data_IF_564560484891
#
_entry.id   IF_564560484891
#
_cell.length_a   1.000
_cell.length_b   1.000
_cell.length_c   1.000
_cell.angle_alpha   90.00
_cell.angle_beta   90.00
_cell.angle_gamma   90.00
#
_symmetry.space_group_name_H-M   'P 1'
#
loop_
_entity.id
_entity.type
_entity.pdbx_description
1 polymer ?
#
# COMPACT_ATOMS: atom_id res chain seq x y z
N UNK A 1 -37.16 -20.74 -6.78
CA UNK A 1 -35.61 -20.78 -6.73
C UNK A 1 -34.97 -19.66 -6.36
N UNK A 2 -35.39 -18.47 -5.74
CA UNK A 2 -34.68 -17.05 -5.65
C UNK A 2 -33.19 -17.48 -5.27
N UNK A 3 -32.40 -16.62 -6.28
CA UNK A 3 -30.75 -16.97 -6.55
C UNK A 3 -30.43 -16.73 -5.23
N UNK A 4 -29.03 -17.20 -5.12
CA UNK A 4 -28.82 -16.63 -3.98
C UNK A 4 -27.83 -15.42 -2.83
N UNK A 5 -27.98 -14.12 -4.23
CA UNK A 5 -27.93 -12.73 -3.72
C UNK A 5 -29.46 -12.38 -3.20
N UNK A 6 -30.45 -13.35 -3.51
CA UNK A 6 -32.22 -12.67 -2.74
C UNK A 6 -31.81 -13.86 -0.93
N UNK A 7 -30.94 -14.05 -0.81
CA UNK A 7 -31.09 -15.06 0.44
C UNK A 7 -30.47 -14.33 1.33
N UNK A 8 -29.38 -13.49 1.10
CA UNK A 8 -28.29 -12.39 1.19
C UNK A 8 -28.78 -11.26 2.27
N UNK A 9 -29.79 -10.63 1.43
CA UNK A 9 -30.84 -9.26 1.79
C UNK A 9 -31.70 -9.21 3.28
N UNK A 10 -32.15 -11.01 3.12
CA UNK A 10 -32.82 -11.21 4.71
C UNK A 10 -32.31 -11.33 5.74
N UNK A 11 -30.93 -11.60 5.92
CA UNK A 11 -30.32 -11.97 7.22
C UNK A 11 -29.56 -11.19 7.53
N UNK A 12 -29.79 -10.35 8.62
CA UNK A 12 -28.67 -9.49 9.22
C UNK A 12 -27.58 -9.72 9.65
N UNK A 13 -26.38 -9.15 9.59
CA UNK A 13 -25.18 -9.15 10.06
C UNK A 13 -24.57 -9.26 11.35
N UNK A 14 -24.69 -10.45 12.08
CA UNK A 14 -24.99 -10.54 13.40
C UNK A 14 -23.23 -9.80 14.33
N UNK A 15 -22.37 -9.77 13.48
CA UNK A 15 -21.35 -8.84 14.02
C UNK A 15 -21.38 -7.22 12.82
N UNK A 16 -21.21 -7.45 11.88
CA UNK A 16 -21.34 -6.09 11.30
C UNK A 16 -22.80 -4.69 12.18
N UNK A 17 -23.72 -5.75 12.14
CA UNK A 17 -24.90 -5.02 12.63
C UNK A 17 -24.38 -4.33 14.22
N UNK A 18 -23.59 -4.72 14.70
CA UNK A 18 -22.83 -4.18 16.50
C UNK A 18 -21.96 -3.03 16.10
N UNK A 19 -21.40 -2.86 15.03
CA UNK A 19 -19.88 -2.53 14.71
C UNK A 19 -20.58 -0.62 14.29
N UNK A 20 -19.45 0.59 14.28
CA UNK A 20 -20.11 1.61 14.15
C UNK A 20 -19.39 1.78 12.30
N UNK A 21 -20.28 1.23 11.66
CA UNK A 21 -20.38 1.42 10.33
C UNK A 21 -21.77 1.59 9.96
N UNK A 22 -22.11 2.07 8.64
CA UNK A 22 -23.55 2.50 7.97
C UNK A 22 -23.68 1.03 7.74
N UNK A 23 -24.95 0.82 7.76
CA UNK A 23 -26.03 -0.18 7.64
C UNK A 23 -26.11 -0.32 6.22
N UNK A 24 -25.88 -1.64 5.58
CA UNK A 24 -26.49 -1.57 3.98
C UNK A 24 -27.66 -0.83 3.61
N UNK A 25 -28.61 -0.64 4.45
CA UNK A 25 -29.52 -0.24 3.83
C UNK A 25 -29.85 1.11 4.53
N UNK A 26 -28.83 1.92 5.02
CA UNK A 26 -29.03 3.55 5.88
C UNK A 26 -29.20 4.25 4.42
N UNK A 27 -29.95 5.28 4.55
CA UNK A 27 -30.05 6.32 3.17
C UNK A 27 -28.97 6.68 3.19
N UNK A 28 -28.40 7.31 2.28
CA UNK A 28 -26.86 8.23 1.76
C UNK A 28 -27.27 9.40 3.00
N UNK A 29 -26.40 9.59 3.44
CA UNK A 29 -25.98 10.78 4.50
C UNK A 29 -25.07 11.83 3.86
N UNK A 30 -25.72 12.97 3.27
CA UNK A 30 -24.43 14.08 2.74
C UNK A 30 -23.12 14.40 4.13
N UNK A 31 -23.40 13.72 5.00
CA UNK A 31 -22.50 13.71 6.66
C UNK A 31 -20.92 13.17 6.12
N UNK A 32 -19.98 13.93 6.86
CA UNK A 32 -18.61 13.22 6.39
C UNK A 32 -18.08 13.01 7.70
N UNK A 33 -17.45 12.29 8.96
CA UNK A 33 -17.04 12.52 9.85
C UNK A 33 -17.24 10.82 10.35
N UNK A 34 -16.51 11.35 12.14
CA UNK A 34 -17.00 9.92 12.82
C UNK A 34 -18.67 9.41 13.10
N UNK A 35 -18.78 7.65 12.88
CA UNK A 35 -19.85 7.61 13.36
C UNK A 35 -20.09 7.05 15.18
N UNK A 36 -18.81 7.33 15.71
CA UNK A 36 -19.04 6.55 17.00
C UNK A 36 -17.80 6.98 17.53
N UNK A 37 -17.34 8.56 17.99
CA UNK A 37 -16.19 9.13 18.41
C UNK A 37 -15.91 8.41 19.80
N UNK A 38 -14.83 7.76 19.72
CA UNK A 38 -14.29 6.97 20.38
C UNK A 38 -13.43 7.66 22.15
N UNK A 39 -13.92 7.36 23.18
CA UNK A 39 -13.48 7.71 24.03
C UNK A 39 -12.11 6.77 24.74
N UNK A 40 -11.15 7.13 24.29
CA UNK A 40 -9.50 6.60 24.40
C UNK A 40 -9.47 5.52 26.15
N UNK A 41 -10.77 6.40 27.12
CA UNK A 41 -10.05 6.27 28.58
C UNK A 41 -11.24 4.76 28.31
N UNK A 42 -11.91 4.78 27.48
CA UNK A 42 -12.89 3.23 28.00
C UNK A 42 -12.74 2.39 26.94
N UNK A 43 -11.51 2.46 26.53
CA UNK A 43 -10.65 1.34 25.53
C UNK A 43 -10.42 0.11 26.70
N UNK A 44 -10.89 -1.37 26.06
CA UNK A 44 -10.81 -2.15 27.03
C UNK A 44 -8.77 -2.47 27.25
N UNK A 45 -8.34 -2.32 28.72
CA UNK A 45 -6.65 -2.59 28.79
C UNK A 45 -6.66 -3.93 28.29
N UNK A 46 -7.56 -4.82 28.74
CA UNK A 46 -7.25 -6.37 28.63
C UNK A 46 -7.23 -6.78 26.81
N UNK A 47 -6.78 -7.65 26.59
CA UNK A 47 -7.10 -8.54 25.15
C UNK A 47 -8.38 -9.15 25.29
N UNK A 48 -9.05 -9.12 23.95
CA UNK A 48 -10.44 -9.93 24.01
C UNK A 48 -10.09 -11.77 24.14
N UNK A 49 -11.25 -12.17 24.64
CA UNK A 49 -10.89 -13.56 25.01
C UNK A 49 -11.12 -14.49 23.88
N UNK A 50 -9.89 -15.41 23.83
CA UNK A 50 -9.92 -16.52 23.24
C UNK A 50 -10.33 -17.71 23.90
N UNK A 51 -10.65 -18.96 23.01
CA UNK A 51 -10.46 -19.64 23.60
C UNK A 51 -9.25 -20.64 24.33
N UNK A 52 -9.22 -21.43 25.30
CA UNK A 52 -8.39 -21.72 26.24
C UNK A 52 -7.44 -22.45 25.57
N UNK A 53 -7.25 -22.93 24.19
CA UNK A 53 -6.46 -23.58 23.44
C UNK A 53 -5.81 -22.16 22.31
N UNK A 54 -5.87 -21.13 22.29
CA UNK A 54 -5.43 -20.05 21.43
C UNK A 54 -4.56 -19.16 22.59
N UNK A 55 -3.87 -18.31 22.06
CA UNK A 55 -3.27 -16.82 22.68
C UNK A 55 -3.32 -15.90 21.80
N UNK A 56 -3.36 -14.64 22.04
CA UNK A 56 -2.67 -13.47 21.18
C UNK A 56 -1.04 -13.65 20.99
N UNK A 57 -0.77 -12.58 19.74
CA UNK A 57 0.45 -12.64 19.84
C UNK A 57 0.89 -11.42 18.94
N UNK A 58 1.92 -10.47 19.18
CA UNK A 58 1.75 -9.75 18.09
C UNK A 58 3.15 -10.07 17.55
N UNK A 59 3.40 -9.51 16.29
CA UNK A 59 4.22 -10.40 15.14
C UNK A 59 5.45 -9.30 14.68
N UNK A 60 6.59 -9.32 15.13
CA UNK A 60 7.60 -8.33 14.89
C UNK A 60 8.17 -9.39 13.39
N UNK A 61 7.86 -7.92 12.30
CA UNK A 61 8.31 -8.71 11.18
C UNK A 61 9.64 -8.18 10.97
N UNK A 62 10.14 -7.45 11.53
CA UNK A 62 11.90 -7.49 11.61
C UNK A 62 12.74 -8.84 11.95
N UNK A 63 11.87 -9.47 13.07
CA UNK A 63 12.14 -10.72 12.45
C UNK A 63 12.37 -12.33 12.16
N UNK A 64 13.11 -12.44 11.34
CA UNK A 64 13.03 -13.13 10.29
C UNK A 64 12.53 -15.02 10.09
N UNK A 65 12.35 -15.44 11.54
CA UNK A 65 11.49 -16.53 12.04
C UNK A 65 9.74 -15.86 11.85
N UNK A 66 9.43 -14.81 12.57
CA UNK A 66 8.46 -14.40 12.19
C UNK A 66 7.61 -14.21 11.17
N UNK A 67 8.34 -13.52 10.63
CA UNK A 67 7.90 -13.08 8.50
C UNK A 67 7.79 -14.41 8.27
N UNK A 68 8.75 -15.39 8.04
CA UNK A 68 8.61 -16.26 7.39
C UNK A 68 7.21 -17.47 7.99
N UNK A 69 6.70 -17.32 9.12
CA UNK A 69 5.70 -17.87 9.54
C UNK A 69 4.33 -16.83 9.11
N UNK A 70 4.36 -15.48 9.01
CA UNK A 70 3.44 -15.15 8.55
C UNK A 70 3.64 -15.30 6.85
N UNK A 71 4.34 -15.32 6.20
CA UNK A 71 4.57 -15.67 4.80
C UNK A 71 3.88 -16.85 4.41
N UNK A 72 4.22 -18.41 5.60
CA UNK A 72 3.53 -19.39 5.44
C UNK A 72 2.25 -19.47 5.61
N UNK A 73 1.79 -18.93 6.61
CA UNK A 73 -0.10 -18.62 6.86
C UNK A 73 -0.27 -18.27 5.93
N UNK A 74 -0.01 -16.91 5.04
CA UNK A 74 -0.80 -16.26 3.65
C UNK A 74 -0.55 -17.06 2.92
N UNK A 75 0.45 -18.00 2.57
CA UNK A 75 0.58 -18.51 0.75
C UNK A 75 0.03 -20.29 1.38
N UNK A 76 -0.36 -20.93 2.59
CA UNK A 76 -1.08 -21.51 2.48
C UNK A 76 -2.56 -21.25 2.53
N UNK A 77 -3.06 -19.88 3.18
CA UNK A 77 -4.47 -19.85 3.48
C UNK A 77 -5.13 -18.43 2.78
N UNK A 78 -4.31 -17.79 2.25
CA UNK A 78 -4.89 -16.66 2.09
C UNK A 78 -5.85 -16.66 0.78
N UNK A 79 -5.80 -15.17 0.11
CA UNK A 79 -7.20 -14.92 -1.16
C UNK A 79 -6.66 -15.96 -2.03
N UNK A 80 -7.64 -16.57 -2.47
CA UNK A 80 -7.63 -17.60 -3.72
C UNK A 80 -9.15 -16.53 -4.66
N UNK A 81 -8.83 -16.93 -6.69
CA UNK A 81 -10.63 -16.51 -7.34
C UNK A 81 -10.71 -17.23 -7.13
N UNK A 82 -12.02 -17.39 -7.16
CA UNK A 82 -13.27 -17.80 -7.29
C UNK A 82 -13.68 -19.10 -7.96
N UNK A 83 -12.65 -19.14 -8.47
CA UNK A 83 -12.54 -21.70 -9.20
C UNK A 83 -11.02 -22.01 -8.45
N UNK A 84 -10.65 -21.30 -7.27
CA UNK A 84 -9.61 -21.73 -6.83
C UNK A 84 -8.57 -22.21 -7.90
N UNK A 85 -7.91 -21.67 -8.86
CA UNK A 85 -6.89 -21.21 -9.93
C UNK A 85 -5.99 -20.76 -9.55
N UNK A 86 -6.02 -20.03 -8.70
CA UNK A 86 -4.63 -18.54 -8.79
C UNK A 86 -4.75 -18.33 -7.14
N UNK A 87 -3.54 -18.52 -6.11
CA UNK A 87 -3.65 -17.72 -4.47
C UNK A 87 -2.34 -16.75 -4.14
N UNK A 88 -2.83 -15.71 -3.78
CA UNK A 88 -1.43 -14.85 -3.90
C UNK A 88 -0.27 -15.46 -3.07
N UNK A 89 0.81 -14.98 -3.73
CA UNK A 89 2.33 -15.38 -2.99
C UNK A 89 3.02 -13.75 -3.18
N UNK A 90 2.59 -13.58 -2.10
CA UNK A 90 3.48 -12.32 -1.49
C UNK A 90 4.41 -12.83 -0.99
N UNK A 91 5.97 -12.09 -1.61
CA UNK A 91 6.78 -12.37 -0.95
C UNK A 91 7.73 -12.10 0.31
N UNK A 92 8.51 -12.16 1.23
CA UNK A 92 8.88 -12.18 2.36
C UNK A 92 9.33 -10.52 2.21
N UNK A 93 9.40 -9.91 1.37
CA UNK A 93 10.34 -8.46 1.02
C UNK A 93 9.31 -7.68 0.82
N UNK A 94 8.25 -8.30 0.75
CA UNK A 94 6.64 -7.82 0.24
C UNK A 94 5.83 -7.25 1.25
N UNK A 95 5.95 -8.27 2.25
CA UNK A 95 4.99 -8.51 3.36
C UNK A 95 5.71 -7.17 4.20
N UNK A 96 7.13 -7.42 4.37
CA UNK A 96 7.65 -6.08 5.51
C UNK A 96 7.62 -5.29 4.85
N UNK A 97 7.87 -4.52 3.18
CA UNK A 97 7.72 -3.38 2.55
C UNK A 97 6.03 -3.03 2.86
N UNK A 98 5.10 -3.61 2.55
CA UNK A 98 3.94 -3.15 3.35
C UNK A 98 3.48 -3.00 4.57
N UNK A 99 3.71 -3.96 5.48
CA UNK A 99 3.20 -3.91 6.72
C UNK A 99 4.25 -3.21 7.41
N UNK A 100 5.23 -2.42 7.26
CA UNK A 100 6.54 -1.65 7.92
C UNK A 100 6.74 -0.48 7.21
N UNK A 101 5.96 0.46 7.35
CA UNK A 101 6.03 1.94 6.72
C UNK A 101 6.49 2.61 7.90
N UNK A 102 7.08 4.04 7.30
CA UNK A 102 6.96 4.81 8.39
C UNK A 102 6.24 4.71 9.71
N UNK A 103 6.73 5.13 10.45
CA UNK A 103 5.31 5.23 11.92
C UNK A 103 4.30 3.46 11.95
N UNK A 104 5.16 2.57 11.62
CA UNK A 104 4.18 1.59 11.50
C UNK A 104 4.30 1.08 13.19
N UNK A 105 3.38 0.51 13.92
CA UNK A 105 3.65 -0.34 15.35
C UNK A 105 3.31 -1.57 15.08
N UNK A 106 4.79 -2.20 16.05
CA UNK A 106 4.61 -4.08 15.89
C UNK A 106 2.85 -4.38 16.66
N UNK A 107 2.74 -3.59 17.53
CA UNK A 107 1.55 -4.17 18.34
C UNK A 107 0.16 -4.36 17.12
N UNK A 108 0.12 -3.70 16.18
CA UNK A 108 -0.89 -3.80 14.87
C UNK A 108 -0.70 -4.86 14.16
N UNK A 109 0.15 -5.63 14.48
CA UNK A 109 0.41 -7.11 13.18
C UNK A 109 -0.38 -8.04 14.48
N UNK A 110 -1.40 -8.59 14.81
CA UNK A 110 -2.14 -9.23 15.63
C UNK A 110 -1.64 -10.70 15.14
N UNK A 111 -1.52 -12.14 15.90
CA UNK A 111 -1.44 -12.70 15.69
C UNK A 111 -2.30 -13.89 17.47
N UNK A 112 -2.76 -14.84 16.20
CA UNK A 112 -3.30 -16.00 16.93
C UNK A 112 -2.56 -16.90 16.88
N UNK A 113 -1.90 -17.48 18.11
CA UNK A 113 -1.29 -19.06 17.67
C UNK A 113 -2.18 -19.89 19.10
N UNK A 114 -1.92 -21.40 18.59
CA UNK A 114 -2.00 -22.67 19.19
C UNK A 114 -1.23 -22.65 20.96
N UNK A 115 -1.96 -22.14 22.12
CA UNK A 115 -0.94 -21.91 22.45
C UNK A 115 -0.44 -23.23 23.15
N UNK A 116 -0.03 -24.56 22.46
CA UNK A 116 0.58 -25.65 23.19
C UNK A 116 2.06 -26.20 22.13
N UNK A 117 1.33 -25.68 21.02
CA UNK A 117 2.25 -25.91 19.52
C UNK A 117 2.97 -24.97 19.41
N UNK A 118 2.95 -23.16 19.43
CA UNK A 118 3.05 -22.27 19.23
C UNK A 118 3.02 -21.91 17.57
N UNK A 119 1.97 -22.97 16.98
CA UNK A 119 1.56 -22.50 15.04
C UNK A 119 0.81 -21.26 15.45
N UNK A 120 1.12 -20.60 14.02
CA UNK A 120 0.27 -19.31 13.88
C UNK A 120 -0.76 -19.76 12.87
N UNK A 121 -2.08 -19.25 13.43
CA UNK A 121 -3.35 -19.50 12.34
C UNK A 121 -4.21 -18.56 12.10
N UNK A 122 -3.59 -17.75 13.00
CA UNK A 122 -4.13 -16.69 12.42
C UNK A 122 -3.88 -14.85 12.50
N UNK A 123 -4.04 -13.79 11.56
CA UNK A 123 -3.54 -13.05 11.45
C UNK A 123 -3.88 -11.87 11.22
N UNK A 124 -3.85 -10.15 11.55
CA UNK A 124 -4.57 -9.39 11.07
C UNK A 124 -3.03 -7.85 11.40
N UNK A 125 -3.40 -7.58 10.34
CA UNK A 125 -2.06 -6.19 10.22
C UNK A 125 -2.64 -4.74 10.09
N UNK A 126 -2.38 -3.87 10.70
CA UNK A 126 -2.71 -2.44 10.04
C UNK A 126 -1.77 -1.73 9.70
N UNK A 127 -1.45 -0.67 9.06
CA UNK A 127 -0.77 0.51 9.22
C UNK A 127 -0.87 1.81 9.21
N UNK A 128 -0.23 3.01 9.53
CA UNK A 128 -0.66 4.27 9.31
C UNK A 128 -0.78 4.80 8.02
N UNK A 129 -1.88 5.02 7.76
CA UNK A 129 -2.17 6.46 6.73
C UNK A 129 -2.92 7.44 7.11
N UNK A 130 -2.17 8.68 6.68
CA UNK A 130 -3.06 10.19 6.47
C UNK A 130 -3.92 9.68 5.49
N UNK A 131 -5.09 9.87 5.90
CA UNK A 131 -6.61 9.65 4.60
C UNK A 131 -6.90 10.89 4.48
N UNK A 132 -7.59 11.33 3.38
CA UNK A 132 -8.45 12.55 2.89
C UNK A 132 -9.71 11.68 2.64
N UNK A 133 -10.78 11.78 3.38
CA UNK A 133 -12.41 11.58 2.90
C UNK A 133 -13.17 13.02 2.64
N UNK A 134 -13.45 13.04 1.12
CA UNK A 134 -13.87 14.44 1.01
C UNK A 134 -13.78 15.85 2.32
N UNK A 135 -12.14 16.06 1.56
CA UNK A 135 -11.57 17.21 2.00
C UNK A 135 -11.38 17.24 3.65
N UNK A 136 -12.06 16.31 4.29
CA UNK A 136 -11.91 15.79 5.67
C UNK A 136 -10.69 15.24 5.43
N UNK A 137 -9.66 15.62 7.01
CA UNK A 137 -8.49 14.54 6.99
C UNK A 137 -9.41 13.25 8.54
N UNK A 138 -9.31 12.36 7.94
CA UNK A 138 -9.50 10.93 8.33
C UNK A 138 -8.12 11.27 9.72
N UNK A 139 -8.26 11.29 10.95
CA UNK A 139 -7.63 11.13 11.90
C UNK A 139 -7.35 9.89 12.81
N UNK A 140 -6.90 9.09 12.50
CA UNK A 140 -6.20 8.03 13.88
C UNK A 140 -5.49 8.82 14.56
N UNK A 141 -4.71 9.65 15.45
CA UNK A 141 -4.00 10.17 15.93
C UNK A 141 -3.73 8.99 17.19
N UNK A 142 -2.41 8.06 17.34
CA UNK A 142 -2.38 7.29 18.31
C UNK A 142 -2.16 8.03 19.55
N UNK A 143 -2.32 7.99 20.71
CA UNK A 143 -2.12 8.83 21.88
C UNK A 143 -0.66 9.76 21.81
N UNK A 144 -0.97 10.64 22.36
CA UNK A 144 0.72 11.38 21.98
C UNK A 144 1.58 10.69 23.35
N UNK A 145 2.96 10.32 22.89
CA UNK A 145 3.77 9.51 23.37
C UNK A 145 4.00 10.47 25.15
N UNK A 146 3.51 9.82 26.01
CA UNK A 146 4.14 10.51 27.24
C UNK A 146 4.91 11.29 27.55
N UNK A 147 5.12 12.66 27.35
CA UNK A 147 6.29 13.74 27.29
C UNK A 147 7.52 12.90 27.73
N UNK A 148 8.42 12.45 27.09
CA UNK A 148 10.22 12.35 27.59
C UNK A 148 10.05 13.54 28.84
N UNK A 149 10.42 13.53 30.43
CA UNK A 149 10.72 14.46 30.85
C UNK A 149 12.23 14.84 30.13
N UNK A 150 12.09 16.40 30.54
CA UNK A 150 13.15 17.35 29.85
C UNK A 150 14.16 16.38 30.95
N UNK A 151 14.92 15.85 30.46
CA UNK A 151 16.35 15.87 31.82
C UNK A 151 17.41 16.55 30.95
N UNK A 152 17.75 17.55 31.81
CA UNK A 152 18.85 18.44 31.91
C UNK A 152 20.43 18.34 30.73
N UNK A 153 20.68 20.09 31.06
CA UNK A 153 21.53 20.44 29.97
C UNK A 153 22.78 19.65 30.77
N UNK A 154 23.47 19.16 29.67
CA UNK A 154 24.86 18.61 30.86
C UNK A 154 26.10 17.93 29.29
N UNK A 155 26.27 19.19 28.87
CA UNK A 155 27.16 19.26 27.26
C UNK A 155 28.60 17.89 27.90
N UNK A 156 28.83 17.60 26.71
CA UNK A 156 29.92 16.95 25.87
C UNK A 156 30.15 16.28 24.98
N UNK A 157 30.64 17.19 23.49
CA UNK A 157 31.64 16.52 22.71
C UNK A 157 31.02 15.53 21.45
N UNK A 158 31.13 15.51 20.54
CA UNK A 158 30.97 15.21 19.38
C UNK A 158 31.35 16.09 17.89
N UNK A 159 32.54 16.69 17.60
CA UNK A 159 33.36 17.08 16.02
C UNK A 159 31.92 16.85 15.26
N UNK A 160 31.29 17.91 14.69
CA UNK A 160 30.93 18.21 13.54
C UNK A 160 31.53 18.56 12.32
N UNK A 161 31.76 17.57 11.39
CA UNK A 161 32.39 17.94 10.48
C UNK A 161 31.44 19.19 9.44
N UNK A 162 31.89 20.63 9.66
CA UNK A 162 31.26 21.17 8.83
C UNK A 162 31.33 21.01 6.95
N UNK A 163 29.79 20.47 6.81
CA UNK A 163 29.77 20.27 5.19
C UNK A 163 29.29 21.86 4.69
N UNK A 164 29.50 23.15 5.34
CA UNK A 164 29.15 24.02 4.24
C UNK A 164 30.33 24.69 3.84
N UNK A 165 31.24 24.15 4.18
CA UNK A 165 33.08 24.45 3.14
C UNK A 165 33.09 23.92 1.98
N UNK A 166 32.21 22.92 1.62
CA UNK A 166 32.63 21.44 0.26
C UNK A 166 32.17 22.20 -0.85
N UNK A 167 31.29 22.64 -0.59
CA UNK A 167 29.70 23.49 -1.80
C UNK A 167 30.27 24.72 -2.30
N UNK A 168 31.30 25.62 -1.94
CA UNK A 168 31.42 27.20 -2.84
C UNK A 168 32.28 27.01 -4.03
N UNK A 169 33.24 25.95 -4.00
CA UNK A 169 33.98 25.51 -5.26
C UNK A 169 33.77 25.28 -6.26
N UNK A 170 32.56 24.99 -7.02
CA UNK A 170 31.85 24.56 -8.30
C UNK A 170 31.28 25.70 -8.91
N UNK A 171 32.16 26.13 -9.55
CA UNK A 171 31.88 26.97 -10.58
C UNK A 171 31.46 26.39 -11.68
N UNK A 172 30.54 26.65 -11.97
CA UNK A 172 29.18 25.93 -13.06
C UNK A 172 29.10 27.07 -14.37
N UNK A 173 30.15 28.27 -14.61
CA UNK A 173 30.36 28.91 -15.92
C UNK A 173 31.14 28.18 -17.13
N UNK A 174 30.65 27.17 -17.89
CA UNK A 174 31.55 27.06 -18.91
C UNK A 174 30.34 26.59 -20.57
N UNK A 175 30.14 28.13 -20.77
CA UNK A 175 29.04 27.79 -22.24
C UNK A 175 30.41 27.10 -22.75
N UNK A 176 29.73 25.86 -24.05
CA UNK A 176 29.94 25.67 -25.32
C UNK A 176 29.18 25.78 -26.05
N UNK A 177 29.28 26.64 -26.77
CA UNK A 177 28.36 27.04 -28.21
C UNK A 177 28.76 25.59 -29.64
N UNK A 178 27.68 25.16 -29.76
CA UNK A 178 28.20 24.08 -30.67
C UNK A 178 26.78 23.81 -32.05
N UNK A 179 26.57 24.87 -32.98
CA UNK A 179 25.74 24.38 -33.48
C UNK A 179 25.83 23.25 -34.86
N UNK A 180 25.08 22.49 -35.28
CA UNK A 180 24.73 21.59 -36.20
C UNK A 180 23.76 20.81 -36.06
N UNK A 181 22.55 20.94 -37.19
CA UNK A 181 22.60 20.50 -38.28
C UNK A 181 21.84 19.36 -38.64
N UNK A 182 20.63 19.32 -38.95
CA UNK A 182 19.55 17.92 -39.32
C UNK A 182 20.07 17.17 -40.09
N UNK A 183 20.14 16.02 -40.15
CA UNK A 183 19.93 15.14 -41.07
C UNK A 183 19.76 13.25 -40.90
N UNK A 184 18.82 12.87 -41.38
CA UNK A 184 19.00 10.88 -41.55
C UNK A 184 18.13 10.00 -40.09
N UNK A 185 17.21 9.50 -40.70
CA UNK A 185 16.06 8.41 -40.13
C UNK A 185 17.26 7.47 -39.47
N UNK A 186 17.11 6.85 -38.69
CA UNK A 186 17.40 5.76 -37.80
C UNK A 186 16.82 5.58 -36.74
N UNK A 187 16.12 4.12 -36.49
CA UNK A 187 15.50 3.87 -35.27
C UNK A 187 16.46 4.09 -33.93
N UNK A 188 16.12 5.18 -33.20
CA UNK A 188 17.04 5.21 -31.95
C UNK A 188 17.00 4.08 -31.17
N UNK A 189 17.33 3.03 -30.73
CA UNK A 189 17.60 2.34 -29.59
C UNK A 189 17.11 2.86 -28.43
N UNK A 190 16.35 2.97 -27.67
CA UNK A 190 15.81 3.61 -26.65
C UNK A 190 16.96 2.55 -25.37
N UNK A 191 18.27 3.14 -25.34
CA UNK A 191 19.39 2.63 -24.19
C UNK A 191 18.18 2.12 -22.88
N UNK A 192 19.08 0.90 -22.58
CA UNK A 192 18.86 0.30 -20.89
C UNK A 192 18.37 1.59 -20.32
N UNK A 193 16.95 1.49 -19.83
CA UNK A 193 16.20 2.77 -18.71
C UNK A 193 16.43 1.17 -17.58
N UNK A 194 17.35 2.17 -16.97
CA UNK A 194 17.50 1.00 -15.69
C UNK A 194 16.35 1.53 -14.74
N UNK A 195 15.12 0.44 -14.51
CA UNK A 195 14.63 0.42 -13.79
C UNK A 195 14.98 0.72 -11.91
N UNK A 196 14.99 1.83 -11.79
CA UNK A 196 15.15 2.26 -10.01
C UNK A 196 13.82 1.50 -9.50
N UNK A 197 14.15 1.05 -8.37
CA UNK A 197 13.09 1.14 -7.49
C UNK A 197 13.16 2.60 -6.52
N UNK A 198 12.04 3.32 -6.38
CA UNK A 198 12.20 4.61 -5.94
C UNK A 198 11.28 4.26 -4.24
N UNK A 199 11.86 3.65 -3.32
CA UNK A 199 11.80 3.92 -2.20
C UNK A 199 11.62 4.91 -1.50
N UNK A 200 13.04 5.98 -2.18
CA UNK A 200 12.48 7.23 -1.48
C UNK A 200 13.25 8.10 -2.53
N UNK A 201 11.82 9.47 -2.77
CA UNK A 201 12.30 10.04 -3.65
C UNK A 201 12.49 11.45 -2.69
N UNK A 202 13.76 11.95 -2.38
CA UNK A 202 14.40 13.58 -1.03
C UNK A 202 14.57 14.52 -2.00
N UNK A 203 14.39 15.59 -1.94
CA UNK A 203 14.64 17.10 -2.57
C UNK A 203 15.22 17.68 -1.66
N UNK A 204 16.42 17.94 -1.49
CA UNK A 204 17.19 18.85 0.03
C UNK A 204 16.07 19.93 0.00
N UNK A 205 15.83 20.45 1.17
CA UNK A 205 15.36 21.92 1.16
C UNK A 205 15.97 22.95 0.78
N UNK A 206 17.97 22.82 1.00
CA UNK A 206 18.13 23.95 0.36
C UNK A 206 17.84 24.03 -1.43
N UNK A 207 17.58 22.55 -2.00
CA UNK A 207 17.33 22.77 -3.31
C UNK A 207 16.25 22.38 -4.18
N UNK A 208 15.08 22.67 -3.11
CA UNK A 208 14.40 23.08 -3.57
C UNK A 208 13.47 23.94 -4.07
N UNK A 209 14.22 25.20 -3.71
CA UNK A 209 13.91 26.66 -4.83
C UNK A 209 14.98 26.63 -5.76
N UNK A 210 16.21 25.75 -6.07
CA UNK A 210 16.67 25.96 -7.38
C UNK A 210 15.70 24.78 -8.31
N UNK A 211 15.44 25.65 -9.51
CA UNK A 211 14.81 25.01 -10.45
C UNK A 211 15.80 24.00 -11.19
N UNK A 212 15.90 22.90 -10.97
CA UNK A 212 16.55 21.58 -10.94
C UNK A 212 15.20 21.44 -12.09
N UNK A 213 16.26 20.36 -12.98
CA UNK A 213 15.03 20.21 -14.05
C UNK A 213 13.38 19.22 -13.45
N UNK A 214 12.27 20.02 -13.68
CA UNK A 214 10.94 19.35 -12.38
C UNK A 214 10.91 17.59 -13.62
N UNK A 215 10.64 16.92 -12.18
CA UNK A 215 10.22 15.80 -12.46
C UNK A 215 8.53 15.67 -12.92
N UNK A 216 8.38 15.91 -14.43
CA UNK A 216 7.51 15.77 -14.94
C UNK A 216 6.48 14.86 -14.71
N UNK A 217 7.28 13.50 -15.04
CA UNK A 217 6.11 12.22 -14.88
C UNK A 217 7.25 11.10 -14.18
N UNK A 218 5.75 10.20 -13.80
CA UNK A 218 6.32 9.32 -12.80
C UNK A 218 5.44 8.05 -12.78
N UNK A 219 5.78 6.79 -12.96
CA UNK A 219 4.89 5.71 -12.78
C UNK A 219 5.41 4.49 -11.66
N UNK A 220 4.51 4.29 -10.96
CA UNK A 220 5.15 2.99 -10.23
C UNK A 220 4.00 1.72 -10.70
N UNK A 221 4.12 0.46 -10.32
CA UNK A 221 3.76 -0.82 -10.02
C UNK A 221 4.39 -1.60 -9.03
N UNK A 222 3.71 -2.52 -8.61
CA UNK A 222 4.28 -3.51 -7.29
C UNK A 222 3.79 -5.04 -8.49
N UNK A 223 5.07 -6.19 -7.80
CA UNK A 223 5.07 -7.45 -8.04
C UNK A 223 4.32 -8.37 -6.78
N UNK A 224 2.90 -8.57 -7.56
CA UNK A 224 2.65 -9.56 -6.69
C UNK A 224 2.21 -11.19 -7.17
N UNK A 225 3.26 -11.82 -7.27
CA UNK A 225 2.87 -12.85 -8.31
C UNK A 225 1.93 -14.10 -7.21
N UNK A 226 1.06 -14.88 -8.15
CA UNK A 226 0.35 -15.67 -8.07
C UNK A 226 0.91 -17.02 -7.91
N UNK A 227 0.56 -18.08 -7.19
CA UNK A 227 0.64 -19.52 -7.26
C UNK A 227 -0.75 -19.76 -8.20
N UNK A 228 -0.32 -20.83 -9.45
CA UNK A 228 -0.82 -21.71 -10.37
C UNK A 228 -1.55 -22.84 -9.59
N UNK A 229 -2.49 -22.96 -9.26
CA UNK A 229 -3.05 -24.21 -8.47
C UNK A 229 -3.20 -25.55 -9.44
N UNK A 230 -3.12 -26.68 -9.67
CA UNK A 230 -4.15 -27.52 -10.66
C UNK A 230 -3.19 -27.62 -11.77
N UNK A 231 -1.80 -26.84 -12.34
CA UNK A 231 -1.62 -26.90 -13.54
C UNK A 231 0.02 -27.21 -13.75
N UNK A 232 0.28 -28.18 -14.71
CA UNK A 232 1.11 -29.39 -15.12
C UNK A 232 2.79 -28.44 -14.89
N UNK A 233 2.45 -27.83 -16.24
CA UNK A 233 3.27 -27.01 -16.89
C UNK A 233 4.14 -25.67 -16.18
N UNK A 234 2.92 -24.22 -15.64
CA UNK A 234 3.44 -23.36 -14.74
C UNK A 234 2.70 -23.62 -13.73
N UNK A 235 3.88 -23.16 -12.80
CA UNK A 235 3.32 -23.13 -11.26
C UNK A 235 3.52 -21.70 -10.74
N UNK A 236 3.86 -20.31 -11.49
CA UNK A 236 3.97 -18.81 -11.23
C UNK A 236 2.90 -18.48 -12.10
N UNK A 237 2.68 -17.09 -12.19
CA UNK A 237 1.87 -16.26 -12.80
C UNK A 237 2.65 -14.80 -12.20
N UNK A 238 3.40 -13.88 -12.71
CA UNK A 238 4.20 -12.51 -12.51
C UNK A 238 3.39 -11.96 -13.36
N UNK A 239 2.66 -11.24 -12.08
CA UNK A 239 1.66 -10.26 -12.19
C UNK A 239 2.29 -8.50 -11.33
N UNK A 240 2.05 -7.68 -12.78
CA UNK A 240 2.42 -6.64 -11.96
C UNK A 240 1.13 -5.56 -11.79
N UNK A 241 1.30 -4.88 -10.52
CA UNK A 241 -0.04 -3.88 -10.35
C UNK A 241 0.31 -2.75 -10.31
N UNK A 242 -0.48 -1.93 -11.30
CA UNK A 242 -0.58 -0.16 -11.17
C UNK A 242 -0.98 0.27 -10.17
N UNK A 243 0.31 1.01 -9.72
CA UNK A 243 0.08 1.81 -8.16
C UNK A 243 0.51 3.40 -8.30
N UNK A 244 1.04 4.04 -8.31
CA UNK A 244 0.26 5.68 -8.42
C UNK A 244 1.44 5.82 -9.66
N UNK A 245 1.31 6.89 -10.12
CA UNK A 245 1.63 7.95 -11.22
C UNK A 245 0.69 9.15 -11.44
N UNK A 246 1.76 10.25 -11.93
CA UNK A 246 1.35 11.40 -12.59
C UNK A 246 1.86 12.07 -13.91
N UNK A 247 1.31 12.40 -14.65
CA UNK A 247 1.51 12.16 -16.13
C UNK A 247 1.44 11.00 -17.15
N UNK A 248 2.18 10.77 -17.61
CA UNK A 248 2.05 10.16 -19.44
C UNK A 248 2.34 9.31 -18.86
N UNK A 249 1.44 8.41 -19.42
CA UNK A 249 1.00 6.97 -18.83
C UNK A 249 1.40 5.79 -19.68
N UNK A 250 2.60 6.17 -21.13
CA UNK A 250 2.41 5.01 -21.92
C UNK A 250 3.32 4.15 -21.48
N UNK A 251 4.79 4.59 -20.96
CA UNK A 251 5.64 3.68 -20.87
C UNK A 251 5.53 2.32 -20.02
N UNK A 252 4.57 2.07 -19.15
CA UNK A 252 4.07 1.45 -18.19
C UNK A 252 4.59 -0.12 -18.70
N UNK A 253 3.29 -0.72 -19.48
CA UNK A 253 3.30 -1.75 -20.11
C UNK A 253 4.99 -2.08 -20.64
N UNK A 254 5.60 -1.58 -21.17
CA UNK A 254 6.62 -1.82 -21.91
C UNK A 254 7.63 -1.89 -21.20
N UNK A 255 7.47 -1.00 -19.82
CA UNK A 255 8.71 -1.98 -18.83
C UNK A 255 8.23 -2.73 -17.88
N UNK A 256 6.77 -3.24 -17.75
CA UNK A 256 6.00 -4.14 -17.10
C UNK A 256 6.41 -5.76 -18.02
N UNK A 257 6.50 -5.67 -19.10
CA UNK A 257 7.38 -6.60 -20.70
C UNK A 257 8.67 -7.13 -20.20
N UNK A 258 9.36 -5.39 -20.40
CA UNK A 258 10.86 -5.49 -20.51
C UNK A 258 11.18 -6.55 -18.96
N UNK A 259 10.61 -6.31 -18.07
CA UNK A 259 10.32 -7.00 -16.88
C UNK A 259 9.81 -8.40 -16.62
N UNK A 260 9.39 -9.16 -17.50
CA UNK A 260 9.29 -10.36 -17.92
C UNK A 260 7.78 -10.31 -16.82
N UNK A 261 7.31 -9.48 -16.40
CA UNK A 261 5.68 -10.02 -16.21
C UNK A 261 4.73 -10.60 -17.29
N UNK A 262 3.75 -11.24 -16.82
CA UNK A 262 2.95 -12.36 -17.33
C UNK A 262 1.49 -11.36 -17.75
N UNK A 263 1.31 -10.42 -16.79
CA UNK A 263 -0.16 -9.82 -17.06
C UNK A 263 0.64 -8.44 -15.90
N UNK A 264 -0.33 -7.09 -16.78
CA UNK A 264 -0.62 -6.09 -16.22
C UNK A 264 -1.72 -5.83 -15.42
N UNK A 265 -1.84 -5.77 -13.92
CA UNK A 265 -3.44 -5.23 -13.68
C UNK A 265 -3.63 -4.41 -13.14
N UNK A 266 -4.95 -3.51 -13.18
CA UNK A 266 -4.85 -2.14 -12.68
C UNK A 266 -6.46 -1.80 -12.29
N UNK A 267 -6.53 -1.24 -11.14
CA UNK A 267 -7.92 -0.96 -10.76
C UNK A 267 -8.67 0.37 -11.90
N UNK A 268 -9.84 0.31 -11.67
CA UNK A 268 -10.63 1.62 -12.06
C UNK A 268 -10.64 3.15 -11.88
N UNK A 269 -9.70 2.82 -10.61
CA UNK A 269 -9.84 3.89 -9.65
C UNK A 269 -8.83 5.00 -9.95
N UNK A 270 -8.86 6.26 -9.67
CA UNK A 270 -7.69 7.60 -10.25
C UNK A 270 -8.60 7.76 -11.35
N UNK A 271 -7.46 8.32 -12.61
CA UNK A 271 -8.14 8.54 -13.98
C UNK A 271 -7.56 7.65 -14.62
N UNK A 272 -7.50 6.07 -14.39
CA UNK A 272 -7.62 4.77 -14.71
C UNK A 272 -8.33 4.54 -16.18
N UNK A 273 -9.85 4.97 -15.92
CA UNK A 273 -11.32 4.02 -17.01
C UNK A 273 -10.40 4.77 -18.47
N UNK A 274 -10.19 6.09 -19.19
CA UNK A 274 -9.53 6.18 -20.54
C UNK A 274 -8.80 5.59 -20.80
N UNK A 275 -7.25 5.00 -20.05
CA UNK A 275 -6.19 4.35 -20.46
C UNK A 275 -6.51 3.15 -20.54
N UNK A 276 -7.50 2.10 -19.41
CA UNK A 276 -7.53 1.09 -19.87
C UNK A 276 -8.87 0.47 -20.73
N UNK A 277 -9.00 1.84 -21.36
CA UNK A 277 -9.75 1.09 -22.86
C UNK A 277 -8.84 1.60 -24.06
N UNK A 278 -8.30 2.52 -23.76
CA UNK A 278 -7.03 3.01 -24.57
C UNK A 278 -6.07 1.59 -24.94
N UNK A 279 -5.35 1.26 -24.01
CA UNK A 279 -4.66 0.11 -23.65
C UNK A 279 -5.05 -1.33 -23.94
N UNK A 280 -6.38 -1.56 -24.04
CA UNK A 280 -7.22 -2.95 -24.52
C UNK A 280 -7.06 -3.87 -22.90
N UNK A 281 -7.26 -3.12 -21.51
CA UNK A 281 -7.09 -3.76 -20.53
C UNK A 281 -8.88 -4.69 -20.91
N UNK A 282 -8.59 -6.19 -20.30
CA UNK A 282 -9.69 -6.70 -20.44
C UNK A 282 -10.73 -6.38 -18.58
N UNK A 283 -11.46 -6.44 -18.48
CA UNK A 283 -12.53 -6.56 -17.60
C UNK A 283 -11.92 -7.74 -16.62
N UNK A 284 -11.82 -8.17 -15.63
CA UNK A 284 -11.58 -8.74 -14.80
C UNK A 284 -13.20 -9.40 -14.20
N UNK A 285 -13.33 -10.51 -13.35
CA UNK A 285 -14.79 -10.50 -12.93
C UNK A 285 -14.58 -10.50 -10.91
N UNK A 286 -13.49 -9.78 -10.50
CA UNK A 286 -12.84 -9.62 -9.33
C UNK A 286 -13.26 -8.06 -9.18
N UNK A 287 -13.99 -7.55 -8.29
CA UNK A 287 -14.83 -6.13 -7.47
C UNK A 287 -13.45 -5.60 -6.27
N UNK A 288 -13.34 -4.54 -6.16
CA UNK A 288 -12.44 -4.39 -4.80
C UNK A 288 -13.36 -3.05 -4.20
N UNK A 289 -13.38 -3.66 -3.18
CA UNK A 289 -14.30 -2.34 -2.42
C UNK A 289 -14.12 -1.58 -1.40
N UNK A 290 -14.37 -0.78 -1.12
CA UNK A 290 -13.74 0.14 -0.06
C UNK A 290 -14.26 0.67 0.86
N UNK A 291 -14.18 0.47 2.13
CA UNK A 291 -14.59 0.54 3.29
C UNK A 291 -14.00 1.55 4.42
N UNK A 292 -14.31 2.57 5.09
CA UNK A 292 -13.98 2.83 6.38
C UNK A 292 -14.78 2.67 8.06
N UNK A 293 -13.35 2.11 8.49
CA UNK A 293 -14.31 1.69 9.76
C UNK A 293 -14.53 2.97 10.82
N UNK A 294 -15.85 3.19 11.18
CA UNK A 294 -16.15 4.28 12.72
C UNK A 294 -15.93 5.53 11.42
N UNK A 295 -16.27 6.11 10.47
CA UNK A 295 -16.86 6.81 9.60
C UNK A 295 -17.51 6.64 8.54
N UNK A 296 -18.16 7.69 8.47
CA UNK A 296 -19.35 8.12 7.45
C UNK A 296 -18.93 8.93 6.45
N UNK A 297 -19.37 8.88 5.06
CA UNK A 297 -19.32 9.41 4.29
C UNK A 297 -20.37 9.34 3.25
N UNK A 298 -20.70 10.38 1.76
CA UNK A 298 -20.97 9.96 0.97
C UNK A 298 -20.16 9.32 -0.15
N UNK A 299 -20.62 7.96 -1.13
CA UNK A 299 -20.75 7.14 -1.35
C UNK A 299 -19.28 7.72 -2.54
N UNK A 300 -18.38 7.05 -2.64
CA UNK A 300 -17.10 7.59 -3.76
C UNK A 300 -17.43 7.09 -4.78
N UNK A 301 -17.13 7.11 -5.90
CA UNK A 301 -17.12 6.77 -7.73
C UNK A 301 -15.48 6.55 -7.52
N UNK A 302 -15.88 5.52 -8.30
CA UNK A 302 -14.24 4.44 -8.34
C UNK A 302 -12.83 5.80 -8.67
N UNK A 303 -13.15 6.46 -9.68
CA UNK A 303 -12.31 7.96 -10.59
C UNK A 303 -12.15 8.38 -9.35
N UNK A 304 -12.63 8.80 -8.42
CA UNK A 304 -12.24 9.90 -7.25
C UNK A 304 -11.48 8.63 -5.99
N UNK A 305 -11.59 7.90 -6.04
CA UNK A 305 -10.74 7.27 -4.94
C UNK A 305 -9.05 7.45 -5.39
N UNK A 306 -8.19 7.98 -4.82
CA UNK A 306 -6.79 8.16 -4.76
C UNK A 306 -5.95 7.04 -3.91
N UNK A 307 -6.24 5.93 -3.39
CA UNK A 307 -5.76 5.19 -2.30
C UNK A 307 -5.52 4.08 -2.85
N UNK A 308 -4.40 3.64 -3.50
CA UNK A 308 -3.95 1.94 -3.74
C UNK A 308 -4.24 1.10 -2.40
N UNK A 309 -4.65 0.38 -2.19
CA UNK A 309 -4.30 -0.51 -1.35
C UNK A 309 -3.24 -2.08 -1.60
N UNK A 310 -2.77 -2.56 -0.76
CA UNK A 310 -1.53 -3.72 -1.42
C UNK A 310 -1.99 -5.46 -0.91
#
# INVERSE_FOLDING_TARGET
MGSVEEISEAVGHAFWDTQPVPSLNAEEEDACGPINPADPEKVRAEPYNLPPAFEWTDLDLSDAEQAKELYTLLHENYVEDGDAMFRFDYSLDFIRWAMQPPGALDYWHVGVRVSQTKKLVAFIGATPADLLCHGQRVEPRPPPAADKAEEGEGGAGASGVNIEEKLSGLDLDGGATGSAASSGGGAAELGDQAVVEVNFLCVHKKLRSKRLAPVTDMFSFYSLPSSVLKHEKHTKLHAAYCYYYFANKTPALVLAKRHEFDVFNALDILDNDSLLKELKFGIGDGHLQYYLYNWRCPTVVANEIGLVLL
#
